data_IF_827285142360
#
_entry.id   IF_827285142360
#
_cell.length_a   1.000
_cell.length_b   1.000
_cell.length_c   1.000
_cell.angle_alpha   90.00
_cell.angle_beta   90.00
_cell.angle_gamma   90.00
#
_symmetry.space_group_name_H-M   'P 1'
#
loop_
_entity.id
_entity.type
_entity.pdbx_description
1 polymer ?
#
# COMPACT_ATOMS: atom_id res chain seq x y z
N UNK A 1 -3.58 6.92 -1.12
CA UNK A 1 -3.26 6.74 0.11
C UNK A 1 -3.04 7.89 0.43
N UNK A 2 -4.08 8.64 1.49
CA UNK A 2 -4.36 10.22 1.96
C UNK A 2 -3.55 10.02 3.82
N UNK A 3 -2.54 10.72 3.75
CA UNK A 3 -1.70 10.66 4.72
C UNK A 3 -1.89 12.49 5.55
N UNK A 4 -1.40 12.70 6.12
CA UNK A 4 -0.95 13.83 6.66
C UNK A 4 0.04 14.48 6.36
N UNK A 5 0.50 15.59 5.36
CA UNK A 5 1.88 15.94 4.60
C UNK A 5 2.78 16.00 6.11
N UNK A 6 3.90 15.52 5.74
CA UNK A 6 5.21 15.15 7.06
C UNK A 6 5.18 16.35 7.83
N UNK A 7 5.04 16.01 9.26
CA UNK A 7 5.03 17.40 10.69
C UNK A 7 6.27 16.35 11.30
N UNK A 8 6.66 17.02 12.10
CA UNK A 8 7.46 16.40 13.24
C UNK A 8 6.65 16.20 14.36
N UNK A 9 5.09 16.04 14.44
CA UNK A 9 4.00 15.72 15.23
C UNK A 9 3.41 14.83 14.43
N UNK A 10 3.71 13.51 13.72
CA UNK A 10 2.85 12.79 12.69
C UNK A 10 2.77 11.68 14.07
N UNK A 11 1.60 11.99 14.91
CA UNK A 11 1.60 11.07 16.29
C UNK A 11 0.59 9.71 15.68
N UNK A 12 0.24 9.30 14.66
CA UNK A 12 -0.38 8.59 14.10
C UNK A 12 1.34 7.58 13.28
N UNK A 13 1.29 6.54 13.76
CA UNK A 13 2.52 5.13 12.56
C UNK A 13 1.44 4.93 11.74
N UNK A 14 2.30 4.76 10.69
CA UNK A 14 1.48 3.98 9.39
C UNK A 14 2.34 3.31 8.87
N UNK A 15 2.15 1.96 8.79
CA UNK A 15 3.05 0.70 7.70
C UNK A 15 2.10 0.68 6.88
N UNK A 16 3.13 0.10 5.53
CA UNK A 16 1.96 -0.81 4.50
C UNK A 16 2.41 -2.21 4.44
N UNK A 17 0.95 -2.70 4.08
CA UNK A 17 0.36 -3.87 4.16
C UNK A 17 0.03 -3.97 2.70
N UNK A 18 0.82 -5.28 1.82
CA UNK A 18 -0.16 -5.79 0.60
C UNK A 18 -1.38 -7.27 1.05
N UNK A 19 -2.06 -7.09 0.66
CA UNK A 19 -3.02 -7.99 0.50
C UNK A 19 -3.08 -9.26 -0.73
N UNK A 20 -2.75 -10.58 0.22
CA UNK A 20 -3.11 -11.55 -1.59
C UNK A 20 -4.16 -11.51 -1.84
N UNK A 21 -5.39 -10.97 -2.08
CA UNK A 21 -6.57 -11.23 -2.49
C UNK A 21 -7.63 -9.63 -2.38
N UNK A 22 -8.31 -9.64 -3.15
CA UNK A 22 -9.20 -8.65 -2.99
C UNK A 22 -10.35 -8.62 -1.76
N UNK A 23 -10.47 -9.67 -1.30
CA UNK A 23 -11.73 -10.18 -0.21
C UNK A 23 -11.10 -9.84 1.28
N UNK A 24 -9.54 -10.06 1.42
CA UNK A 24 -8.84 -9.97 2.29
C UNK A 24 -8.83 -8.46 2.18
N UNK A 25 -8.60 -7.57 1.55
CA UNK A 25 -8.51 -5.94 0.89
C UNK A 25 -9.53 -5.14 1.31
N UNK A 26 -10.47 -5.88 1.15
CA UNK A 26 -11.86 -4.92 1.32
C UNK A 26 -12.37 -5.66 2.78
N UNK A 27 -11.94 -6.65 3.28
CA UNK A 27 -12.47 -6.82 5.06
C UNK A 27 -11.37 -6.02 5.15
N UNK A 28 -10.22 -5.03 5.14
CA UNK A 28 -9.01 -4.82 5.66
C UNK A 28 -8.50 -6.22 6.52
N UNK A 29 -8.53 -7.63 6.49
CA UNK A 29 -8.04 -8.63 7.14
C UNK A 29 -6.38 -8.69 7.08
N UNK A 30 -5.68 -8.36 8.00
CA UNK A 30 -4.60 -8.53 8.07
C UNK A 30 -3.85 -9.86 8.17
N UNK A 31 -4.59 -10.92 8.53
CA UNK A 31 -3.65 -12.03 9.01
C UNK A 31 -2.90 -12.56 7.95
N UNK A 32 -3.15 -12.76 6.86
CA UNK A 32 -2.96 -13.05 5.70
C UNK A 32 -2.27 -12.00 4.47
N UNK A 33 -2.49 -10.51 5.19
CA UNK A 33 -1.59 -9.53 4.59
C UNK A 33 -0.02 -9.49 4.88
N UNK A 34 1.32 -8.56 3.73
CA UNK A 34 2.29 -9.05 4.29
C UNK A 34 2.63 -7.38 4.40
N UNK A 35 3.37 -7.21 5.15
CA UNK A 35 3.93 -5.95 5.75
C UNK A 35 4.99 -5.66 4.64
N UNK A 36 4.57 -4.66 4.05
CA UNK A 36 6.11 -4.10 2.98
C UNK A 36 6.52 -3.18 3.22
N UNK A 37 6.40 -2.17 4.51
CA UNK A 37 6.69 -1.46 4.33
C UNK A 37 6.50 -0.91 6.44
N UNK A 38 7.60 -0.93 7.08
CA UNK A 38 6.92 -0.92 8.30
C UNK A 38 6.60 0.46 8.92
N UNK A 39 6.52 1.56 9.89
CA UNK A 39 6.49 2.74 10.35
C UNK A 39 7.48 3.66 10.44
N UNK A 40 8.48 3.47 10.62
CA UNK A 40 9.82 4.01 9.49
C UNK A 40 10.45 4.12 8.68
N UNK A 41 10.26 2.96 7.80
CA UNK A 41 10.48 3.02 6.83
C UNK A 41 9.88 4.25 5.02
N UNK A 42 9.24 4.90 5.85
CA UNK A 42 8.87 5.92 5.11
C UNK A 42 10.10 7.28 5.12
N UNK A 43 10.70 6.73 6.28
CA UNK A 43 11.86 8.28 6.64
C UNK A 43 12.99 8.16 5.58
N UNK A 44 13.46 8.92 5.55
CA UNK A 44 14.79 9.37 4.54
C UNK A 44 14.52 9.22 2.85
N UNK A 45 15.23 8.32 2.38
CA UNK A 45 14.57 8.25 0.34
C UNK A 45 13.19 7.72 0.51
N UNK A 46 12.41 7.39 1.73
CA UNK A 46 11.55 6.81 1.54
C UNK A 46 11.19 5.53 1.29
N UNK A 47 10.12 4.51 1.08
CA UNK A 47 9.73 3.54 0.79
C UNK A 47 9.10 3.56 -0.50
N UNK A 48 10.11 2.43 -1.87
CA UNK A 48 9.48 2.05 -2.75
C UNK A 48 9.03 0.61 -2.56
N UNK A 49 8.40 0.33 -3.83
CA UNK A 49 7.43 -0.78 -4.26
C UNK A 49 7.30 -1.74 -5.62
N UNK A 50 8.38 -2.20 -6.06
CA UNK A 50 8.38 -3.08 -7.61
C UNK A 50 7.05 -3.36 -7.62
N UNK A 51 6.45 -3.49 -8.87
CA UNK A 51 5.28 -4.09 -9.46
C UNK A 51 5.68 -4.67 -10.36
N UNK A 52 6.63 -6.06 -10.38
CA UNK A 52 7.08 -7.20 -10.90
C UNK A 52 6.61 -8.06 -11.68
N UNK A 53 5.07 -8.10 -11.79
CA UNK A 53 4.29 -8.65 -12.76
C UNK A 53 3.39 -8.26 -13.52
N UNK A 54 3.60 -8.50 -14.45
CA UNK A 54 2.48 -7.89 -15.48
C UNK A 54 0.85 -8.34 -15.55
N UNK A 55 -0.43 -7.57 -15.40
CA UNK A 55 -1.74 -7.75 -15.73
C UNK A 55 -1.98 -8.23 -13.83
N UNK A 56 -1.01 -8.02 -12.77
CA UNK A 56 -1.55 -7.86 -11.17
C UNK A 56 -1.97 -7.00 -10.69
N UNK A 57 -3.03 -7.29 -10.40
CA UNK A 57 -3.73 -6.33 -9.03
C UNK A 57 -3.09 -6.57 -7.71
N UNK A 58 -2.20 -5.50 -6.90
CA UNK A 58 -2.08 -4.93 -6.13
C UNK A 58 -2.93 -4.45 -5.07
N UNK A 59 -2.92 -4.99 -3.69
CA UNK A 59 -3.75 -4.11 -3.13
C UNK A 59 -2.93 -4.25 -1.76
N UNK A 60 -2.80 -2.69 -1.04
CA UNK A 60 -1.89 -2.12 -0.23
C UNK A 60 -3.06 -1.07 0.79
N UNK A 61 -2.61 -1.19 1.76
CA UNK A 61 -3.34 -0.72 3.02
C UNK A 61 -2.48 -0.76 4.23
N UNK A 62 -2.77 0.64 4.85
CA UNK A 62 -2.37 0.64 6.26
C UNK A 62 -2.81 -0.48 7.49
N UNK A 63 -1.83 -0.98 7.84
CA UNK A 63 -1.96 -2.32 9.01
C UNK A 63 -2.35 -1.40 10.39
N UNK A 64 -1.57 -0.17 10.77
CA UNK A 64 -1.52 -0.15 12.01
C UNK A 64 -3.39 -0.04 12.63
N UNK A 65 -3.40 0.34 13.61
CA UNK A 65 -4.46 0.05 14.55
C UNK A 65 -5.00 -0.82 14.12
N UNK A 66 -4.15 -1.88 14.02
CA UNK A 66 -5.15 -3.35 13.64
C UNK A 66 -5.84 -3.17 12.86
N UNK A 67 -5.39 -2.34 11.52
CA UNK A 67 -6.47 -2.45 10.34
C UNK A 67 -7.63 -1.06 10.77
N UNK A 68 -7.78 -0.24 11.81
CA UNK A 68 -8.77 0.62 11.70
C UNK A 68 -8.40 1.73 10.44
N UNK A 69 -7.02 1.92 10.28
CA UNK A 69 -6.65 2.73 8.97
C UNK A 69 -7.22 2.30 7.91
N UNK A 70 -6.89 1.13 7.54
CA UNK A 70 -7.47 0.31 6.19
C UNK A 70 -8.97 0.81 6.06
N UNK A 71 -9.97 0.03 7.61
CA UNK A 71 -11.21 -0.17 7.31
C UNK A 71 -12.11 1.16 7.25
N UNK A 72 -11.58 2.14 8.39
CA UNK A 72 -12.47 3.28 9.31
C UNK A 72 -11.50 4.56 8.12
N UNK A 73 -10.36 4.58 8.28
CA UNK A 73 -9.36 5.51 7.98
C UNK A 73 -9.43 5.56 6.07
N UNK A 74 -9.66 4.68 5.52
CA UNK A 74 -9.88 4.75 4.41
C UNK A 74 -8.70 4.30 3.77
N UNK A 75 -7.21 4.44 4.95
CA UNK A 75 -6.05 4.52 3.85
C UNK A 75 -5.65 2.87 3.32
N UNK A 76 -6.23 3.01 2.06
CA UNK A 76 -6.23 1.50 1.14
C UNK A 76 -6.24 2.03 -0.46
N UNK A 77 -5.37 1.09 -1.20
CA UNK A 77 -5.77 1.85 -2.39
C UNK A 77 -4.80 0.18 -3.35
N UNK A 78 -5.41 0.20 -4.70
CA UNK A 78 -5.09 -0.74 -5.40
C UNK A 78 -4.23 -0.03 -6.99
N UNK A 79 -3.69 -1.10 -7.22
CA UNK A 79 -2.88 -0.79 -8.62
C UNK A 79 -2.74 -1.78 -9.75
N UNK A 80 -2.99 -1.59 -10.69
CA UNK A 80 -2.83 -3.05 -11.85
C UNK A 80 -1.27 -2.74 -12.62
N UNK A 81 -0.40 -3.57 -12.48
CA UNK A 81 0.26 -3.05 -13.33
C UNK A 81 0.83 -3.99 -14.63
N UNK A 82 -0.45 -2.81 -15.90
CA UNK A 82 -0.37 -2.99 -17.11
C UNK A 82 0.94 -3.34 -17.83
N UNK A 83 0.99 -4.36 -18.78
CA UNK A 83 2.13 -3.82 -19.50
C UNK A 83 2.58 -3.16 -20.39
N UNK A 84 3.81 -2.40 -20.41
CA UNK A 84 4.05 -1.18 -20.88
C UNK A 84 3.58 -1.47 -22.49
N UNK A 85 2.80 -0.49 -23.47
CA UNK A 85 2.65 -0.50 -24.66
C UNK A 85 3.76 -0.39 -25.45
N UNK A 86 3.56 -1.55 -26.64
CA UNK A 86 4.79 -1.45 -27.51
C UNK A 86 4.99 -0.02 -28.21
N UNK A 87 5.91 0.79 -27.81
CA UNK A 87 6.29 1.85 -28.71
C UNK A 87 6.16 1.24 -29.80
N UNK A 88 4.69 1.95 -31.06
CA UNK A 88 5.26 1.79 -32.21
C UNK A 88 6.52 2.94 -32.70
N UNK A 89 7.84 2.66 -32.98
CA UNK A 89 8.61 2.98 -33.73
C UNK A 89 8.67 2.87 -34.94
N UNK A 90 7.42 4.63 -35.29
CA UNK A 90 7.87 4.00 -37.24
C UNK A 90 8.55 5.33 -37.89
#
# INVERSE_FOLDING_TARGET
>A
FKYDPPSDSNTHPHSVYMFPSFWSYMRCDLKRATMVANVSDGAGDGFEFKLSQKWKFYFFACGESGGFHCSTGKMRFSVVSLPRPWKWHG
#
